data_IF_505162276129
#
_entry.id   IF_505162276129
#
_cell.length_a   1.000
_cell.length_b   1.000
_cell.length_c   1.000
_cell.angle_alpha   90.00
_cell.angle_beta   90.00
_cell.angle_gamma   90.00
#
_symmetry.space_group_name_H-M   'P 1'
#
loop_
_entity.id
_entity.type
_entity.pdbx_description
1 polymer ?
#
# COMPACT_ATOMS: atom_id res chain seq x y z
N UNK A 1 6.40 -22.92 17.55
CA UNK A 1 7.09 -21.26 17.17
C UNK A 1 6.41 -20.20 16.11
N UNK A 2 5.62 -19.28 16.77
CA UNK A 2 4.99 -18.22 16.41
C UNK A 2 5.45 -18.26 14.82
N UNK A 3 4.80 -18.05 13.79
CA UNK A 3 5.24 -17.26 12.58
C UNK A 3 6.25 -16.17 12.76
N UNK A 4 7.02 -15.83 12.57
CA UNK A 4 7.91 -14.51 12.94
C UNK A 4 6.99 -13.70 12.05
N UNK A 5 6.55 -12.77 12.42
CA UNK A 5 5.60 -11.23 11.83
C UNK A 5 6.77 -10.76 11.01
N UNK A 6 6.41 -10.87 9.84
CA UNK A 6 7.25 -9.76 8.96
C UNK A 6 8.21 -8.45 9.58
N UNK A 7 9.06 -8.57 9.87
CA UNK A 7 9.55 -6.84 10.56
C UNK A 7 9.06 -5.65 9.97
N UNK A 8 8.29 -5.52 8.32
CA UNK A 8 7.39 -4.96 7.75
C UNK A 8 6.43 -4.61 8.46
N UNK A 9 5.44 -5.95 9.47
CA UNK A 9 4.28 -5.66 9.90
C UNK A 9 4.38 -5.09 10.79
N UNK A 10 5.26 -5.14 11.47
CA UNK A 10 5.08 -4.15 12.98
C UNK A 10 5.61 -2.93 12.42
N UNK A 11 6.62 -2.38 11.34
CA UNK A 11 6.37 -1.08 11.34
C UNK A 11 4.79 -0.46 10.56
N UNK A 12 4.76 -1.27 9.95
CA UNK A 12 2.91 -1.12 8.89
C UNK A 12 2.05 -0.73 10.53
N UNK A 13 1.86 -1.65 10.91
CA UNK A 13 0.89 -1.27 12.75
C UNK A 13 1.43 -0.01 13.43
N UNK A 14 3.24 0.12 13.59
CA UNK A 14 3.41 1.40 14.03
C UNK A 14 3.08 2.56 13.14
N UNK A 15 3.15 2.38 12.09
CA UNK A 15 2.57 3.72 10.95
C UNK A 15 1.05 4.30 11.80
N UNK A 16 0.58 2.81 11.37
CA UNK A 16 -0.90 3.25 11.55
C UNK A 16 -1.03 3.77 13.30
N UNK A 17 -0.39 3.22 14.33
CA UNK A 17 -0.79 4.05 15.35
C UNK A 17 -0.42 5.67 16.02
N UNK A 18 0.53 6.06 14.62
CA UNK A 18 1.06 7.36 14.72
C UNK A 18 0.63 8.38 14.11
N UNK A 19 0.10 8.23 13.13
CA UNK A 19 -0.36 9.43 11.73
C UNK A 19 -2.06 9.83 12.57
N UNK A 20 -2.04 11.12 12.24
CA UNK A 20 -3.37 11.94 12.09
C UNK A 20 -3.40 12.08 10.90
N UNK A 21 -5.17 11.61 10.90
CA UNK A 21 -5.17 11.77 9.13
C UNK A 21 -5.18 13.04 8.59
N UNK A 22 -4.10 13.19 7.36
CA UNK A 22 -3.68 14.49 6.79
C UNK A 22 -5.07 15.32 6.59
N UNK A 23 -5.01 16.68 6.62
CA UNK A 23 -6.43 17.32 6.35
C UNK A 23 -6.68 17.56 4.97
N UNK A 24 -7.39 16.59 3.99
CA UNK A 24 -7.58 16.91 3.14
C UNK A 24 -8.69 17.83 2.50
N UNK A 25 -8.59 18.25 1.11
CA UNK A 25 -9.54 18.92 0.49
C UNK A 25 -10.67 18.01 0.45
N UNK A 26 -11.69 18.38 0.61
CA UNK A 26 -13.87 17.93 0.47
C UNK A 26 -13.24 17.97 -0.95
N UNK A 27 -13.84 16.30 -0.66
CA UNK A 27 -13.74 14.79 -2.14
C UNK A 27 -12.85 14.63 -3.21
N UNK A 28 -11.53 14.96 -2.01
CA UNK A 28 -10.35 14.37 -2.53
C UNK A 28 -10.35 12.47 -2.15
N UNK A 29 -10.48 11.90 -3.80
CA UNK A 29 -10.16 10.26 -4.07
C UNK A 29 -8.61 10.06 -2.71
N UNK A 30 -8.99 9.21 -2.16
CA UNK A 30 -7.86 8.89 -0.67
C UNK A 30 -7.58 6.87 -1.54
N UNK A 31 -6.17 6.63 -1.38
CA UNK A 31 -6.00 5.36 -1.78
C UNK A 31 -4.90 5.02 -0.63
N UNK A 32 -5.56 3.56 -0.18
CA UNK A 32 -5.23 2.95 0.92
C UNK A 32 -4.75 1.40 0.31
N UNK A 33 -3.63 1.35 0.58
CA UNK A 33 -2.57 0.18 0.60
C UNK A 33 -2.80 -0.42 1.55
N UNK A 34 -3.29 -1.61 1.59
CA UNK A 34 -3.07 -2.78 2.59
C UNK A 34 -2.12 -2.92 2.76
N UNK A 35 -1.72 -3.28 4.59
CA UNK A 35 -0.28 -4.16 4.97
C UNK A 35 -0.48 -5.37 4.60
N UNK A 36 -1.15 -6.02 3.95
CA UNK A 36 -1.15 -7.35 3.45
C UNK A 36 -0.37 -7.73 2.60
N UNK A 37 0.04 -8.82 2.04
CA UNK A 37 0.39 -9.22 1.25
C UNK A 37 -0.39 -10.14 1.23
N UNK A 38 -1.68 -10.45 -0.53
CA UNK A 38 -2.44 -11.46 -0.33
C UNK A 38 -1.71 -12.53 -1.60
N UNK A 39 -2.37 -13.63 -1.73
CA UNK A 39 -2.27 -15.31 -2.16
C UNK A 39 -3.45 -14.82 -3.23
N UNK A 40 -3.72 -15.45 -4.89
CA UNK A 40 -4.37 -15.69 -5.28
C UNK A 40 -5.15 -17.56 -5.61
N UNK A 41 -6.12 -17.88 -4.61
CA UNK A 41 -6.46 -19.10 -4.39
C UNK A 41 -7.51 -19.65 -5.57
N UNK A 42 -7.40 -20.58 -6.22
CA UNK A 42 -8.21 -21.56 -7.04
C UNK A 42 -9.05 -21.98 -5.85
N UNK A 43 -10.42 -22.45 -5.68
CA UNK A 43 -11.13 -22.98 -4.99
C UNK A 43 -11.72 -24.14 -6.00
N UNK A 44 -11.82 -25.29 -5.16
CA UNK A 44 -12.35 -26.75 -6.39
C UNK A 44 -13.21 -27.03 -5.16
N UNK A 45 -13.01 -27.85 -4.06
CA UNK A 45 -14.03 -27.76 -2.83
C UNK A 45 -14.36 -27.56 -2.10
N UNK A 46 -14.85 -26.00 -2.26
CA UNK A 46 -15.38 -25.10 -0.84
C UNK A 46 -14.20 -24.06 -0.59
N UNK A 47 -14.93 -23.37 0.50
CA UNK A 47 -14.45 -22.10 1.26
C UNK A 47 -13.27 -23.17 2.24
N UNK A 48 -11.97 -22.68 1.87
CA UNK A 48 -10.70 -22.84 2.75
C UNK A 48 -10.77 -22.30 4.24
N UNK A 49 -9.52 -23.33 4.69
CA UNK A 49 -9.59 -22.61 6.40
C UNK A 49 -9.26 -21.49 6.51
N UNK A 50 -8.36 -21.00 5.82
CA UNK A 50 -7.32 -19.93 5.55
C UNK A 50 -8.20 -18.83 4.73
N UNK A 51 -8.91 -18.78 4.17
CA UNK A 51 -10.01 -17.35 3.82
C UNK A 51 -11.38 -17.03 5.25
N UNK A 52 -11.93 -18.49 5.70
CA UNK A 52 -12.78 -18.50 6.92
C UNK A 52 -11.90 -17.96 7.81
N UNK A 53 -10.64 -18.08 8.46
CA UNK A 53 -9.95 -17.34 9.35
C UNK A 53 -9.78 -15.95 9.13
N UNK A 54 -9.01 -15.47 7.47
CA UNK A 54 -9.16 -14.07 7.33
C UNK A 54 -10.75 -13.64 7.63
N UNK A 55 -11.70 -13.77 7.02
CA UNK A 55 -12.90 -13.22 7.83
C UNK A 55 -13.40 -13.50 9.17
N UNK A 56 -13.02 -14.68 9.99
CA UNK A 56 -13.05 -14.32 11.55
C UNK A 56 -12.75 -13.12 12.07
N UNK A 57 -11.11 -12.87 11.51
CA UNK A 57 -10.57 -12.01 11.82
C UNK A 57 -10.19 -10.50 11.63
N UNK A 58 -11.28 -10.50 10.69
CA UNK A 58 -11.40 -9.44 10.02
C UNK A 58 -10.42 -8.80 9.14
N UNK A 59 -9.46 -9.37 8.64
CA UNK A 59 -8.49 -9.11 7.74
C UNK A 59 -9.13 -9.03 6.58
N UNK A 60 -8.33 -8.44 5.47
CA UNK A 60 -8.67 -8.87 4.24
C UNK A 60 -9.01 -9.95 3.11
N UNK A 61 -10.25 -10.16 2.82
CA UNK A 61 -10.52 -11.49 2.28
C UNK A 61 -11.63 -11.04 0.79
N UNK A 62 -11.39 -11.63 0.03
CA UNK A 62 -12.74 -11.74 -1.00
C UNK A 62 -12.56 -13.14 -1.99
N UNK A 63 -13.77 -13.26 -2.05
CA UNK A 63 -14.06 -14.60 -2.90
C UNK A 63 -15.15 -14.11 -4.27
N UNK A 64 -14.62 -14.41 -4.92
CA UNK A 64 -14.88 -14.57 -6.27
C UNK A 64 -15.70 -15.76 -6.80
N UNK A 65 -17.21 -15.55 -6.98
CA UNK A 65 -17.92 -17.22 -7.55
C UNK A 65 -17.71 -17.14 -9.07
N UNK A 66 -17.06 -18.08 -9.63
CA UNK A 66 -17.43 -18.09 -11.29
C UNK A 66 -18.21 -19.07 -11.62
N UNK A 67 -18.48 -19.15 -13.13
CA UNK A 67 -19.39 -20.29 -13.75
C UNK A 67 -18.30 -21.45 -13.42
N UNK A 68 -18.26 -22.39 -12.84
CA UNK A 68 -17.28 -23.70 -12.25
C UNK A 68 -16.23 -24.01 -11.77
N UNK A 69 -15.68 -22.73 -10.88
CA UNK A 69 -15.01 -22.34 -10.71
C UNK A 69 -15.11 -21.50 -8.95
N UNK A 70 -14.21 -20.88 -7.98
CA UNK A 70 -14.06 -20.41 -7.29
C UNK A 70 -12.76 -19.49 -7.41
N UNK A 71 -12.29 -18.08 -7.28
CA UNK A 71 -11.22 -17.53 -7.09
C UNK A 71 -11.49 -16.72 -5.34
N UNK A 72 -10.24 -17.19 -4.74
CA UNK A 72 -10.26 -16.13 -3.35
C UNK A 72 -8.83 -15.40 -3.48
N UNK A 73 -8.78 -14.13 -2.66
CA UNK A 73 -7.87 -13.15 -2.16
C UNK A 73 -7.85 -13.33 -1.07
N UNK A 74 -6.46 -14.17 -0.52
CA UNK A 74 -6.43 -14.14 1.00
C UNK A 74 -5.05 -13.66 1.34
N UNK A 75 -4.90 -13.60 2.89
CA UNK A 75 -3.57 -12.90 3.35
C UNK A 75 -2.61 -13.96 3.56
N UNK A 76 -1.46 -13.98 2.84
CA UNK A 76 -0.77 -15.16 1.98
C UNK A 76 0.04 -15.70 3.70
N UNK A 77 0.23 -15.31 4.59
CA UNK A 77 0.97 -15.62 6.38
C UNK A 77 -0.10 -16.69 6.82
N UNK A 78 -1.41 -16.65 6.16
CA UNK A 78 -2.99 -17.78 6.45
C UNK A 78 -2.63 -18.54 5.55
N UNK A 79 -1.59 -18.67 4.64
CA UNK A 79 -1.64 -20.35 3.88
C UNK A 79 -0.71 -21.25 4.45
N UNK A 80 -1.08 -22.25 4.26
CA UNK A 80 -0.80 -23.82 4.85
C UNK A 80 -0.07 -24.28 3.88
N UNK A 81 0.73 -25.13 3.82
CA UNK A 81 1.86 -25.25 3.04
C UNK A 81 1.03 -25.69 1.65
N UNK A 82 1.58 -26.06 0.47
CA UNK A 82 1.30 -26.06 -0.78
C UNK A 82 0.50 -27.88 -0.52
N UNK A 83 1.08 -28.40 -0.47
CA UNK A 83 0.68 -29.90 -0.26
C UNK A 83 -0.72 -30.02 0.52
N UNK A 84 -0.59 -29.12 1.89
CA UNK A 84 -1.60 -29.37 2.67
C UNK A 84 -2.86 -28.59 2.23
N UNK A 85 -2.89 -27.44 1.25
CA UNK A 85 -3.77 -26.62 0.46
C UNK A 85 -4.53 -27.29 -0.55
N UNK A 86 -3.56 -28.13 -1.18
CA UNK A 86 -4.34 -28.89 -2.44
C UNK A 86 -4.89 -30.32 -2.02
N UNK A 87 -4.28 -31.36 -0.65
CA UNK A 87 -4.79 -32.49 -0.58
C UNK A 87 -6.10 -32.25 0.39
N UNK A 88 -5.98 -31.37 1.39
CA UNK A 88 -6.71 -31.19 2.06
C UNK A 88 -7.91 -30.07 2.51
N UNK A 89 -7.64 -29.17 1.69
CA UNK A 89 -8.61 -28.11 1.95
C UNK A 89 -9.20 -27.85 0.29
N UNK A 90 -8.62 -28.75 -0.70
CA UNK A 90 -9.03 -28.50 -2.56
C UNK A 90 -9.00 -27.15 -2.61
N UNK A 91 -7.62 -26.24 -2.87
CA UNK A 91 -7.43 -25.38 -2.89
C UNK A 91 -5.93 -25.45 -3.61
N UNK A 92 -6.03 -24.39 -4.37
CA UNK A 92 -4.39 -24.30 -5.50
C UNK A 92 -4.20 -23.14 -5.41
N UNK A 93 -2.87 -22.10 -5.03
CA UNK A 93 -2.22 -20.95 -5.32
C UNK A 93 -2.16 -21.02 -7.02
N UNK A 94 -2.81 -20.19 -7.55
CA UNK A 94 -2.55 -20.01 -9.31
C UNK A 94 -1.77 -19.28 -9.14
N UNK A 95 -0.94 -18.90 -8.96
CA UNK A 95 0.38 -17.90 -9.24
C UNK A 95 1.19 -18.09 -8.47
N UNK A 96 1.63 -19.28 -7.88
CA UNK A 96 2.60 -19.59 -6.63
C UNK A 96 4.16 -18.65 -6.63
N UNK A 97 4.14 -18.18 -5.80
CA UNK A 97 5.13 -17.23 -5.24
C UNK A 97 4.63 -15.45 -5.48
N UNK A 98 3.96 -15.86 -6.22
CA UNK A 98 3.40 -14.36 -6.65
C UNK A 98 2.60 -13.72 -5.57
N UNK A 99 2.78 -12.36 -4.93
CA UNK A 99 2.54 -11.50 -3.81
C UNK A 99 1.49 -10.24 -4.77
N UNK A 100 0.13 -10.53 -4.21
CA UNK A 100 -0.84 -9.27 -4.58
C UNK A 100 -0.65 -7.99 -3.54
N UNK A 101 -1.09 -6.74 -3.91
CA UNK A 101 -1.42 -6.05 -2.79
C UNK A 101 -2.57 -5.22 -3.36
N UNK A 102 -3.47 -5.12 -2.40
CA UNK A 102 -4.70 -4.73 -2.39
C UNK A 102 -4.55 -2.92 -1.88
N UNK A 103 -5.13 -1.95 -2.74
CA UNK A 103 -4.86 -0.83 -2.43
C UNK A 103 -6.49 -0.49 -2.72
N UNK A 104 -6.84 -0.23 -1.85
CA UNK A 104 -8.87 0.26 -1.35
C UNK A 104 -8.47 2.03 -2.11
N UNK A 105 -9.95 2.25 -2.81
CA UNK A 105 -10.37 3.46 -3.15
C UNK A 105 -11.46 4.18 -2.54
N UNK A 106 -11.30 5.02 -1.81
CA UNK A 106 -12.24 5.95 -0.79
C UNK A 106 -12.22 7.16 -0.98
N UNK A 107 -12.80 7.78 -0.22
CA UNK A 107 -12.60 9.18 -0.02
C UNK A 107 -12.27 9.21 1.55
N UNK A 108 -11.75 9.66 2.10
CA UNK A 108 -11.67 10.69 3.66
C UNK A 108 -13.03 10.60 4.06
N UNK A 109 -12.74 9.92 5.48
CA UNK A 109 -14.20 10.36 6.05
C UNK A 109 -13.92 9.92 7.87
N UNK A 110 -14.81 10.60 8.73
CA UNK A 110 -14.60 11.01 9.91
C UNK A 110 -14.44 9.48 10.55
N UNK A 111 -13.36 8.95 11.23
CA UNK A 111 -12.79 8.42 12.12
C UNK A 111 -12.13 7.09 11.92
N UNK A 112 -11.66 6.38 13.21
CA UNK A 112 -10.29 5.59 12.99
C UNK A 112 -10.58 4.04 11.64
N UNK A 113 -9.71 4.52 11.29
CA UNK A 113 -10.03 3.58 9.51
C UNK A 113 -9.89 4.29 8.27
N UNK A 114 -8.96 5.49 8.01
CA UNK A 114 -8.64 6.34 6.77
C UNK A 114 -9.82 6.36 5.32
N UNK A 115 -10.79 5.06 4.99
CA UNK A 115 -11.66 5.33 4.16
C UNK A 115 -12.67 4.71 4.47
N UNK A 116 -13.87 5.75 4.49
CA UNK A 116 -15.28 5.32 5.40
C UNK A 116 -16.64 5.67 4.06
N UNK A 117 -15.68 6.67 3.24
CA UNK A 117 -16.71 7.18 1.92
C UNK A 117 -16.28 6.58 0.53
N UNK A 118 -17.31 5.41 -0.22
CA UNK A 118 -17.09 5.35 -1.47
C UNK A 118 -16.55 6.36 -2.43
N UNK A 119 -15.47 6.18 -3.30
CA UNK A 119 -15.17 7.01 -3.85
C UNK A 119 -16.23 7.42 -5.46
N UNK A 120 -16.30 8.13 -5.99
CA UNK A 120 -17.04 8.82 -7.28
C UNK A 120 -17.04 7.80 -8.19
N UNK A 121 -18.21 7.54 -8.57
CA UNK A 121 -18.53 6.39 -9.77
C UNK A 121 -17.35 6.41 -11.01
N UNK A 122 -16.99 5.60 -11.61
CA UNK A 122 -15.67 5.35 -12.55
C UNK A 122 -14.64 5.95 -11.95
N UNK A 123 -14.17 6.26 -10.90
CA UNK A 123 -12.68 6.48 -10.46
C UNK A 123 -11.86 5.23 -10.25
N UNK A 124 -12.17 3.98 -10.16
CA UNK A 124 -11.49 3.23 -10.02
C UNK A 124 -11.59 2.66 -11.33
N UNK A 125 -12.01 2.99 -12.62
CA UNK A 125 -11.56 2.66 -14.04
C UNK A 125 -10.75 3.77 -14.23
N UNK A 126 -10.72 4.62 -13.91
CA UNK A 126 -9.52 5.94 -14.47
C UNK A 126 -8.51 5.61 -13.86
N UNK A 127 -8.35 4.96 -12.32
CA UNK A 127 -7.01 4.56 -12.28
C UNK A 127 -6.58 2.91 -12.51
N UNK A 128 -7.54 2.14 -13.28
CA UNK A 128 -6.86 1.26 -13.90
C UNK A 128 -6.55 1.37 -15.17
N UNK A 129 -7.00 2.66 -16.04
CA UNK A 129 -6.48 2.74 -17.10
C UNK A 129 -5.09 3.54 -17.00
N UNK A 130 -4.96 4.44 -16.08
CA UNK A 130 -3.75 5.10 -15.81
C UNK A 130 -2.83 3.81 -15.17
N UNK A 131 -2.74 2.62 -14.28
CA UNK A 131 -1.88 1.75 -14.29
C UNK A 131 -1.55 1.17 -15.26
N UNK A 132 -2.58 0.60 -16.16
CA UNK A 132 -2.12 -0.04 -17.35
C UNK A 132 -1.49 0.97 -18.46
N UNK A 133 -1.32 2.25 -18.30
CA UNK A 133 -0.12 2.98 -18.99
C UNK A 133 0.81 2.53 -18.97
N UNK A 134 1.14 2.77 -17.84
CA UNK A 134 2.86 2.22 -17.14
C UNK A 134 2.98 0.69 -16.98
N UNK A 135 2.25 0.45 -17.71
CA UNK A 135 2.25 -1.75 -17.86
C UNK A 135 2.15 -2.11 -16.19
N UNK A 136 1.64 -1.83 -15.37
CA UNK A 136 0.88 -2.24 -14.26
C UNK A 136 -0.16 -2.80 -14.36
N UNK A 137 -0.10 -4.50 -14.48
CA UNK A 137 -1.04 -5.17 -14.18
C UNK A 137 -1.97 -4.90 -12.88
N UNK A 138 -3.51 -4.53 -13.22
CA UNK A 138 -4.27 -4.02 -11.97
C UNK A 138 -5.72 -5.44 -12.32
N UNK A 139 -6.36 -5.81 -11.26
CA UNK A 139 -7.74 -6.42 -11.21
C UNK A 139 -8.11 -5.60 -10.48
N UNK A 140 -9.51 -5.31 -11.02
CA UNK A 140 -10.28 -4.60 -10.46
C UNK A 140 -11.66 -5.33 -9.18
N UNK A 141 -11.81 -5.56 -7.89
CA UNK A 141 -12.59 -5.96 -7.19
C UNK A 141 -13.60 -4.81 -6.93
N UNK A 142 -15.27 -4.70 -7.04
CA UNK A 142 -15.81 -3.86 -6.33
C UNK A 142 -16.93 -4.59 -5.80
N UNK A 143 -17.21 -4.06 -4.74
CA UNK A 143 -18.09 -4.70 -4.20
C UNK A 143 -18.91 -4.15 -3.17
N UNK A 144 -20.20 -3.67 -3.03
CA UNK A 144 -21.35 -2.82 -2.11
C UNK A 144 -20.69 -1.53 -1.42
N UNK A 145 -20.17 -0.94 -2.93
CA UNK A 145 -19.58 0.50 -2.59
C UNK A 145 -18.09 0.57 -2.25
N UNK A 146 -17.52 -0.40 -1.64
CA UNK A 146 -16.22 -0.46 -1.99
C UNK A 146 -15.36 -0.85 -3.34
N UNK A 147 -14.38 -0.57 -3.37
CA UNK A 147 -13.24 -0.50 -5.07
C UNK A 147 -12.05 -0.68 -4.12
N UNK A 148 -11.73 -1.90 -4.85
CA UNK A 148 -10.08 -2.27 -4.15
C UNK A 148 -9.09 -2.34 -5.72
N UNK A 149 -8.21 -2.26 -5.94
CA UNK A 149 -7.54 -2.27 -6.66
C UNK A 149 -5.98 -3.39 -6.49
N UNK A 150 -5.72 -4.35 -7.44
CA UNK A 150 -5.29 -5.44 -6.86
C UNK A 150 -3.91 -5.40 -7.99
N UNK A 151 -2.71 -4.94 -7.12
CA UNK A 151 -1.62 -4.97 -8.14
C UNK A 151 -0.43 -5.85 -7.19
N UNK A 152 -0.03 -6.51 -8.54
CA UNK A 152 1.26 -7.20 -8.68
C UNK A 152 1.91 -6.41 -7.55
N UNK A 153 2.59 -7.31 -6.10
CA UNK A 153 3.78 -6.59 -4.61
C UNK A 153 4.74 -5.85 -5.64
N UNK A 154 5.35 -6.92 -6.55
CA UNK A 154 6.48 -6.36 -7.26
C UNK A 154 6.52 -4.91 -7.87
N UNK A 155 4.78 -4.54 -8.51
CA UNK A 155 4.93 -3.21 -9.22
C UNK A 155 4.21 -2.20 -8.44
N UNK A 156 3.99 -2.56 -6.83
CA UNK A 156 3.72 -1.66 -6.09
C UNK A 156 4.30 -0.24 -6.16
N UNK A 157 5.75 -0.42 -6.20
CA UNK A 157 6.48 1.36 -6.28
C UNK A 157 6.00 1.88 -7.66
N UNK A 158 5.63 1.08 -8.69
CA UNK A 158 5.78 1.68 -10.01
C UNK A 158 4.37 2.37 -10.02
N UNK A 159 3.51 1.53 -9.75
CA UNK A 159 1.69 1.74 -9.29
C UNK A 159 1.79 3.21 -8.85
N UNK A 160 2.46 3.42 -7.74
CA UNK A 160 2.86 4.54 -6.28
C UNK A 160 3.27 5.73 -7.40
N UNK A 161 4.35 5.75 -7.85
CA UNK A 161 4.91 6.32 -8.18
C UNK A 161 4.21 7.28 -9.80
N UNK A 162 3.31 6.19 -10.39
CA UNK A 162 1.95 6.62 -11.61
C UNK A 162 1.02 7.22 -10.85
N UNK A 163 0.56 6.75 -9.46
CA UNK A 163 -0.63 7.64 -9.05
C UNK A 163 -0.20 9.26 -8.95
N UNK A 164 0.85 8.90 -8.08
CA UNK A 164 1.41 10.17 -7.62
C UNK A 164 1.92 11.43 -8.59
N UNK A 165 2.62 10.79 -9.85
CA UNK A 165 2.98 11.27 -10.54
C UNK A 165 1.05 12.62 -11.11
N UNK A 166 -0.07 11.92 -10.99
CA UNK A 166 -1.60 12.02 -11.39
C UNK A 166 -2.33 13.18 -10.18
N UNK A 167 -1.34 13.66 -9.15
CA UNK A 167 -1.92 14.02 -7.71
C UNK A 167 -2.77 13.19 -7.03
N UNK A 168 -2.45 11.99 -6.97
CA UNK A 168 -3.16 10.81 -6.29
C UNK A 168 -2.61 10.63 -4.75
N UNK A 169 -2.63 10.87 -3.68
CA UNK A 169 -1.49 10.28 -2.28
C UNK A 169 -2.40 8.60 -2.16
N UNK A 170 -1.03 7.94 -1.76
CA UNK A 170 -1.07 6.65 -1.41
C UNK A 170 -0.47 6.47 -0.24
N UNK A 171 -1.88 5.85 0.83
CA UNK A 171 -0.91 5.34 1.87
C UNK A 171 -1.07 4.45 2.48
N UNK A 172 -0.80 3.58 3.17
CA UNK A 172 0.85 4.34 4.27
C UNK A 172 2.15 4.37 3.20
N UNK A 173 2.27 5.85 3.47
CA UNK A 173 3.75 5.82 2.28
C UNK A 173 4.66 4.41 2.63
N UNK A 174 5.04 4.00 3.54
CA UNK A 174 5.93 3.69 4.31
C UNK A 174 5.53 2.00 3.21
N UNK A 175 4.31 1.72 2.83
CA UNK A 175 4.22 0.13 1.97
C UNK A 175 5.06 0.56 0.91
N UNK A 176 5.06 1.85 0.19
CA UNK A 176 5.55 2.00 -1.48
C UNK A 176 7.21 2.68 -1.76
N UNK A 177 7.66 3.12 -0.65
CA UNK A 177 8.74 3.24 -0.44
C UNK A 177 9.87 2.72 -1.23
N UNK A 178 10.44 2.30 -1.63
CA UNK A 178 11.74 1.83 -2.27
C UNK A 178 13.09 2.54 -2.74
N UNK A 179 14.43 2.13 -2.26
CA UNK A 179 14.84 0.86 -1.50
C UNK A 179 13.77 1.51 0.48
N UNK A 180 13.05 0.62 1.03
CA UNK A 180 12.87 0.34 1.89
C UNK A 180 14.14 0.98 2.86
N UNK A 181 13.34 1.87 3.44
CA UNK A 181 14.55 2.39 4.07
C UNK A 181 15.49 1.81 5.30
N UNK A 182 14.69 0.67 5.84
CA UNK A 182 15.03 -0.67 6.69
C UNK A 182 15.41 -1.46 6.18
N UNK A 183 15.50 -2.02 4.90
CA UNK A 183 16.49 -3.07 4.34
C UNK A 183 17.55 -2.39 3.84
N UNK A 184 18.04 -1.01 3.78
CA UNK A 184 19.34 -0.09 3.69
C UNK A 184 20.14 -0.77 4.95
N UNK A 185 21.20 -1.18 4.82
CA UNK A 185 22.18 -1.15 6.13
C UNK A 185 21.88 0.22 6.94
N UNK A 186 21.95 -0.03 8.43
CA UNK A 186 21.33 1.02 9.22
C UNK A 186 23.04 1.84 9.26
N UNK A 187 22.47 2.92 8.93
CA UNK A 187 23.74 3.96 9.25
C UNK A 187 23.57 4.91 7.81
N UNK A 188 23.04 4.68 6.74
CA UNK A 188 22.58 5.45 5.76
C UNK A 188 21.66 6.84 5.79
N UNK A 189 22.16 7.59 6.40
CA UNK A 189 21.27 9.05 6.64
C UNK A 189 21.34 9.59 5.97
N UNK A 190 22.12 10.05 4.78
CA UNK A 190 21.74 10.44 3.77
C UNK A 190 20.72 10.17 2.86
N UNK A 191 20.07 8.93 2.53
CA UNK A 191 19.22 8.09 1.82
C UNK A 191 17.95 8.09 2.91
N UNK A 192 17.91 8.09 3.97
CA UNK A 192 16.85 8.37 5.01
C UNK A 192 16.89 9.84 4.85
N UNK A 193 17.18 10.72 5.25
CA UNK A 193 16.82 11.85 4.94
C UNK A 193 16.21 12.48 3.60
N UNK A 194 16.82 11.76 2.58
CA UNK A 194 15.81 11.85 0.89
C UNK A 194 14.75 11.27 1.07
N UNK A 195 14.94 10.21 1.70
CA UNK A 195 13.05 9.12 1.51
C UNK A 195 12.39 9.71 2.53
N UNK A 196 12.70 10.83 3.17
CA UNK A 196 11.81 11.31 4.49
C UNK A 196 11.12 12.32 3.52
N UNK A 197 11.69 13.30 2.73
CA UNK A 197 11.19 14.04 2.26
C UNK A 197 12.52 15.84 2.83
N UNK A 198 13.16 15.20 3.36
CA UNK A 198 13.63 16.17 4.33
C UNK A 198 15.09 16.75 3.53
N UNK A 199 14.91 18.31 3.91
CA UNK A 199 15.89 19.24 2.92
C UNK A 199 16.72 19.73 4.06
N UNK A 200 18.21 20.17 3.74
CA UNK A 200 18.32 21.25 4.91
C UNK A 200 19.09 22.06 3.71
N UNK A 201 18.68 23.99 4.68
CA UNK A 201 18.79 24.99 4.33
C UNK A 201 20.68 24.93 3.99
N UNK A 202 20.75 25.28 2.32
CA UNK A 202 22.61 25.22 2.04
C UNK A 202 22.75 26.61 2.09
N UNK A 203 21.87 27.63 1.20
CA UNK A 203 22.25 29.05 1.66
C UNK A 203 20.62 29.83 1.78
N UNK A 204 20.70 31.13 2.60
CA UNK A 204 20.07 32.08 2.86
C UNK A 204 20.29 33.24 2.02
N UNK A 205 19.61 34.12 1.14
CA UNK A 205 19.53 35.33 0.89
C UNK A 205 18.64 36.59 1.15
N UNK A 206 18.91 37.68 1.23
CA UNK A 206 17.86 38.64 1.30
C UNK A 206 19.00 39.92 1.39
N UNK A 207 18.91 40.90 0.68
CA UNK A 207 17.77 40.98 -0.55
C UNK A 207 18.54 39.63 -1.53
N UNK A 208 18.06 39.50 -2.48
CA UNK A 208 18.30 38.50 -4.03
C UNK A 208 19.61 38.24 -4.48
N UNK A 209 20.32 38.14 -4.68
CA UNK A 209 22.18 38.02 -4.29
C UNK A 209 23.03 38.59 -3.46
N UNK A 210 22.62 38.77 -2.20
CA UNK A 210 23.40 39.00 -0.98
C UNK A 210 23.33 37.90 0.19
N UNK A 211 24.21 36.91 -0.04
CA UNK A 211 23.95 35.87 1.17
C UNK A 211 23.66 36.43 2.45
N UNK A 212 23.45 35.77 3.54
CA UNK A 212 23.50 36.09 4.69
C UNK A 212 23.48 35.12 5.70
N UNK A 213 23.48 33.71 5.50
CA UNK A 213 23.27 32.50 5.69
C UNK A 213 23.81 31.50 5.15
N UNK A 214 25.20 30.62 4.79
CA UNK A 214 25.42 29.83 3.94
C UNK A 214 25.84 28.64 5.30
N UNK A 215 25.23 27.47 4.65
CA UNK A 215 25.66 26.40 5.34
C UNK A 215 25.84 25.10 4.51
N UNK A 216 27.13 24.58 4.86
CA UNK A 216 27.78 22.99 4.13
C UNK A 216 26.75 22.01 4.32
N UNK A 217 26.73 21.20 3.47
CA UNK A 217 25.51 20.38 3.05
C UNK A 217 25.45 19.03 4.31
N UNK A 218 24.00 19.59 4.61
CA UNK A 218 23.60 18.52 6.12
C UNK A 218 23.75 19.47 7.10
N UNK A 219 24.69 20.59 7.53
CA UNK A 219 24.55 21.29 8.73
C UNK A 219 23.75 22.75 8.74
N UNK A 220 22.85 22.66 8.08
CA UNK A 220 22.02 23.97 8.36
C UNK A 220 20.41 23.80 8.60
N UNK A 221 19.70 24.53 8.79
CA UNK A 221 18.39 23.92 9.69
C UNK A 221 17.46 23.67 8.56
N UNK A 222 17.32 21.91 9.28
CA UNK A 222 16.49 20.52 8.67
C UNK A 222 15.03 21.41 8.29
N UNK A 223 14.37 21.11 7.14
CA UNK A 223 12.86 20.86 7.22
C UNK A 223 12.43 19.48 6.46
N UNK A 224 11.30 18.77 7.43
CA UNK A 224 10.46 17.74 7.01
C UNK A 224 9.53 18.46 5.88
N UNK A 225 9.38 17.99 4.63
CA UNK A 225 8.40 18.28 3.52
C UNK A 225 7.52 16.42 3.76
N UNK A 226 6.32 16.56 4.45
CA UNK A 226 5.77 15.30 4.75
C UNK A 226 5.21 14.86 2.78
N UNK A 227 5.21 13.79 2.58
CA UNK A 227 4.99 13.66 0.47
C UNK A 227 3.46 14.21 0.67
N UNK A 228 2.84 14.95 1.03
CA UNK A 228 1.61 15.36 1.12
C UNK A 228 1.52 17.05 0.50
N UNK A 229 2.75 17.14 0.97
CA UNK A 229 3.04 18.85 0.98
C UNK A 229 2.92 20.10 1.78
N UNK A 230 2.74 18.81 3.53
CA UNK A 230 2.96 20.07 4.29
C UNK A 230 4.28 19.82 5.51
#
# INVERSE_FOLDING_TARGET
MAPALSAWRAHVELALEAVPEPPQPAGAVCLEALAETLALLRLNRGVPECVRSAARSGQFCAVVQEPGAATAWVPRHLLPRPAELADTEGAEEMEGGLGWCAIRVGRAGSGRGGLKVPAPAGTAGTLCALLTKVTVTVRLLSAFGTEVLLVPEAALPAAAAALTAQGHALWPSARVCNPAPWEAPPGDAALSKRLAGAWSLVQREEPPGTTVEEYTEGDGPLRLQAPCGL
#
